data_IF_894778013025
#
_entry.id   IF_894778013025
#
_cell.length_a   1.000
_cell.length_b   1.000
_cell.length_c   1.000
_cell.angle_alpha   90.00
_cell.angle_beta   90.00
_cell.angle_gamma   90.00
#
_symmetry.space_group_name_H-M   'P 1'
#
loop_
_entity.id
_entity.type
_entity.pdbx_description
1 polymer ?
#
# COMPACT_ATOMS: atom_id res chain seq x y z
N UNK A 1 -82.27 20.07 -33.95
CA UNK A 1 -83.36 20.84 -33.37
C UNK A 1 -83.55 19.65 -31.96
N UNK A 2 -82.96 19.82 -30.80
CA UNK A 2 -83.61 19.22 -29.54
C UNK A 2 -82.81 17.88 -29.26
N UNK A 3 -82.24 17.05 -28.52
CA UNK A 3 -82.18 17.22 -26.77
C UNK A 3 -81.69 16.27 -26.63
N UNK A 4 -80.55 16.65 -25.52
CA UNK A 4 -79.83 15.79 -24.31
C UNK A 4 -80.49 14.36 -23.88
N UNK A 5 -79.94 14.07 -22.84
CA UNK A 5 -80.26 13.02 -21.61
C UNK A 5 -80.34 12.17 -22.06
N UNK A 6 -80.41 10.57 -21.31
CA UNK A 6 -80.07 10.50 -19.58
C UNK A 6 -79.90 9.10 -19.78
N UNK A 7 -78.46 9.01 -19.32
CA UNK A 7 -79.09 8.12 -17.54
C UNK A 7 -80.39 6.79 -17.63
N UNK A 8 -79.30 5.41 -16.86
CA UNK A 8 -80.09 4.78 -16.26
C UNK A 8 -79.45 3.17 -16.08
N UNK A 9 -78.44 2.31 -15.19
CA UNK A 9 -78.98 2.28 -14.12
C UNK A 9 -79.66 0.81 -14.33
N UNK A 10 -79.07 -0.15 -13.86
CA UNK A 10 -79.31 -0.80 -13.03
C UNK A 10 -78.85 -2.71 -13.47
N UNK A 11 -77.50 -3.32 -12.55
CA UNK A 11 -77.93 -4.74 -11.12
C UNK A 11 -78.23 -5.81 -11.85
N UNK A 12 -78.01 -6.90 -11.76
CA UNK A 12 -77.85 -7.73 -10.78
C UNK A 12 -77.11 -9.43 -11.46
N UNK A 13 -76.48 -9.49 -10.42
CA UNK A 13 -76.02 -10.81 -9.93
C UNK A 13 -76.88 -12.14 -10.43
N UNK A 14 -75.62 -13.01 -10.03
CA UNK A 14 -75.30 -14.53 -10.13
C UNK A 14 -75.71 -15.62 -11.33
N UNK A 15 -75.38 -16.88 -11.50
CA UNK A 15 -74.91 -17.59 -10.66
C UNK A 15 -73.96 -18.10 -11.46
N UNK A 16 -72.98 -19.26 -10.35
CA UNK A 16 -71.80 -20.18 -11.03
C UNK A 16 -72.13 -21.32 -12.35
N UNK A 17 -71.20 -21.83 -12.61
CA UNK A 17 -71.53 -23.56 -12.67
C UNK A 17 -70.01 -24.04 -13.03
N UNK A 18 -69.33 -24.87 -12.21
CA UNK A 18 -68.24 -26.16 -12.31
C UNK A 18 -66.79 -26.10 -12.88
N UNK A 19 -65.82 -25.56 -13.14
CA UNK A 19 -64.91 -26.23 -12.86
C UNK A 19 -64.66 -27.41 -14.19
N UNK A 20 -63.10 -27.31 -14.52
CA UNK A 20 -62.07 -28.15 -14.43
C UNK A 20 -60.76 -27.39 -14.48
N UNK A 21 -59.82 -28.59 -13.78
CA UNK A 21 -58.68 -27.99 -13.46
C UNK A 21 -57.69 -28.30 -14.47
N UNK A 22 -56.43 -27.38 -14.78
CA UNK A 22 -55.35 -27.75 -15.32
C UNK A 22 -54.33 -26.90 -14.84
N UNK A 23 -53.48 -27.57 -13.80
CA UNK A 23 -51.89 -27.23 -13.45
C UNK A 23 -50.94 -27.19 -14.32
N UNK A 24 -50.79 -26.08 -14.94
CA UNK A 24 -49.56 -25.71 -15.49
C UNK A 24 -48.66 -25.01 -14.97
N UNK A 25 -47.84 -25.07 -13.35
CA UNK A 25 -46.68 -24.28 -13.33
C UNK A 25 -45.61 -24.42 -14.38
N UNK A 26 -45.42 -22.40 -14.57
CA UNK A 26 -44.37 -22.88 -15.08
C UNK A 26 -43.64 -21.54 -15.11
N UNK A 27 -42.93 -21.52 -13.43
CA UNK A 27 -42.00 -20.06 -12.64
C UNK A 27 -41.45 -19.23 -13.65
N UNK A 28 -41.37 -19.04 -14.64
CA UNK A 28 -40.30 -18.03 -15.58
C UNK A 28 -39.70 -16.75 -14.66
N UNK A 29 -39.40 -17.15 -13.18
CA UNK A 29 -38.73 -16.06 -12.36
C UNK A 29 -37.42 -15.92 -12.62
N UNK A 30 -36.69 -15.29 -13.83
CA UNK A 30 -35.60 -15.20 -14.15
C UNK A 30 -35.21 -13.80 -13.43
N UNK A 31 -33.69 -14.80 -12.75
CA UNK A 31 -32.65 -14.07 -11.78
C UNK A 31 -32.59 -12.69 -12.72
N UNK A 32 -33.17 -11.75 -12.22
CA UNK A 32 -32.03 -10.19 -12.09
C UNK A 32 -31.07 -10.51 -11.14
N UNK A 33 -29.77 -11.34 -11.88
CA UNK A 33 -28.65 -11.03 -11.14
C UNK A 33 -28.38 -9.40 -10.86
N UNK A 34 -28.55 -8.85 -9.09
CA UNK A 34 -28.67 -7.48 -9.22
C UNK A 34 -26.43 -7.50 -9.67
N UNK A 35 -26.35 -7.11 -10.66
CA UNK A 35 -25.44 -6.31 -11.75
C UNK A 35 -25.09 -5.48 -10.44
N UNK A 36 -24.01 -5.41 -9.52
CA UNK A 36 -23.67 -4.49 -8.35
C UNK A 36 -22.86 -3.93 -9.19
N UNK A 37 -23.37 -2.86 -9.35
CA UNK A 37 -22.94 -1.39 -10.18
C UNK A 37 -22.01 -0.79 -8.81
N UNK A 38 -20.93 -1.37 -8.52
CA UNK A 38 -20.29 -0.44 -7.86
C UNK A 38 -19.76 0.61 -8.40
N UNK A 39 -20.73 1.89 -7.74
CA UNK A 39 -20.30 3.25 -7.68
C UNK A 39 -19.72 4.01 -6.94
N UNK A 40 -17.85 3.46 -7.29
CA UNK A 40 -17.29 4.73 -7.92
C UNK A 40 -17.54 5.78 -6.29
N UNK A 41 -16.34 5.06 -5.43
CA UNK A 41 -15.62 5.90 -4.68
C UNK A 41 -14.57 5.14 -4.56
N UNK A 42 -13.13 5.97 -4.95
CA UNK A 42 -11.37 5.24 -4.38
C UNK A 42 -11.90 5.19 -3.30
N UNK A 43 -11.75 3.97 -3.24
CA UNK A 43 -11.62 3.06 -2.06
C UNK A 43 -10.12 2.54 -1.29
N UNK A 44 -9.16 3.43 -0.68
CA UNK A 44 -7.84 2.98 -0.58
C UNK A 44 -8.25 1.51 0.17
N UNK A 45 -8.96 1.55 0.78
CA UNK A 45 -8.84 0.27 2.02
C UNK A 45 -9.20 -1.32 1.35
N UNK A 46 -10.17 -1.10 0.22
CA UNK A 46 -10.21 -2.26 -0.30
C UNK A 46 -9.53 -2.11 -2.00
N UNK A 47 -8.44 -2.27 -2.61
CA UNK A 47 -7.95 -2.16 -3.82
C UNK A 47 -8.09 -3.57 -4.46
N UNK A 48 -9.21 -3.92 -5.10
CA UNK A 48 -9.07 -5.20 -5.54
C UNK A 48 -8.31 -5.14 -7.14
N UNK A 49 -7.61 -6.15 -7.81
CA UNK A 49 -6.96 -5.98 -8.79
C UNK A 49 -6.93 -7.60 -8.88
N UNK A 50 -7.55 -8.09 -9.73
CA UNK A 50 -7.24 -9.93 -10.01
C UNK A 50 -7.72 -10.50 -9.21
N UNK A 51 -8.51 -10.07 -8.43
CA UNK A 51 -8.88 -11.07 -7.08
C UNK A 51 -8.14 -10.83 -6.19
N UNK A 52 -7.11 -10.30 -5.88
CA UNK A 52 -6.34 -9.66 -4.29
C UNK A 52 -7.09 -8.61 -4.38
N UNK A 53 -6.52 -7.92 -2.74
CA UNK A 53 -7.22 -7.27 -2.07
C UNK A 53 -6.11 -6.24 -1.64
N UNK A 54 -6.19 -5.16 -1.49
CA UNK A 54 -4.40 -4.06 -1.05
C UNK A 54 -5.15 -2.81 -0.54
N UNK A 55 -4.21 -2.46 0.72
CA UNK A 55 -4.90 -1.45 1.63
C UNK A 55 -4.25 -0.86 1.60
N UNK A 56 -4.36 0.77 0.43
CA UNK A 56 -3.38 1.74 0.44
C UNK A 56 -3.85 2.74 1.48
N UNK A 57 -4.81 2.78 2.22
CA UNK A 57 -4.89 3.43 3.47
C UNK A 57 -4.02 4.16 4.05
N UNK A 58 -2.61 3.57 4.58
CA UNK A 58 -1.72 4.59 5.54
C UNK A 58 -1.07 5.11 3.96
N UNK A 59 -1.22 5.06 2.90
CA UNK A 59 -0.71 6.30 2.00
C UNK A 59 -1.51 7.90 2.32
N UNK A 60 -2.33 7.50 2.76
CA UNK A 60 -3.91 8.50 2.97
C UNK A 60 -2.98 9.98 3.18
N UNK A 61 -3.18 11.13 2.64
CA UNK A 61 -2.81 12.53 3.12
C UNK A 61 -2.32 13.06 1.65
N UNK A 62 -2.48 14.50 1.74
CA UNK A 62 -1.53 15.00 0.37
C UNK A 62 0.00 14.84 0.32
N UNK A 63 0.46 13.97 -0.71
CA UNK A 63 1.95 13.86 -1.22
C UNK A 63 2.12 15.29 -2.25
N UNK A 64 3.32 15.46 -2.82
CA UNK A 64 3.38 16.63 -3.94
C UNK A 64 5.02 15.44 -4.37
N UNK A 65 5.13 15.68 -5.87
CA UNK A 65 5.95 15.45 -6.62
C UNK A 65 5.97 16.91 -7.62
N UNK A 66 7.47 17.13 -7.80
CA UNK A 66 8.30 18.09 -8.48
C UNK A 66 8.83 17.77 -9.61
N UNK A 67 7.95 18.68 -10.81
CA UNK A 67 9.16 18.41 -12.12
C UNK A 67 9.17 19.86 -12.55
N UNK A 68 10.90 19.83 -12.61
CA UNK A 68 11.12 20.94 -14.21
C UNK A 68 10.93 20.06 -15.66
N UNK A 69 10.58 21.05 -16.59
CA UNK A 69 10.53 20.77 -17.96
C UNK A 69 12.07 21.76 -18.19
N UNK A 70 12.71 21.23 -18.78
CA UNK A 70 13.79 21.46 -19.24
C UNK A 70 13.09 22.54 -20.57
N UNK A 71 13.72 23.62 -20.66
CA UNK A 71 12.99 24.56 -21.74
C UNK A 71 13.88 24.61 -22.87
N UNK A 72 12.87 23.95 -24.04
CA UNK A 72 12.96 23.85 -25.49
C UNK A 72 14.17 24.99 -25.47
N UNK A 73 14.92 24.79 -26.10
CA UNK A 73 16.02 25.62 -26.59
C UNK A 73 15.51 26.78 -27.65
N UNK A 74 14.57 26.77 -27.82
CA UNK A 74 13.98 28.22 -28.87
C UNK A 74 12.83 28.72 -27.89
N UNK A 75 11.84 28.22 -26.79
CA UNK A 75 11.30 29.16 -25.77
C UNK A 75 11.79 29.76 -24.94
N UNK A 76 10.93 30.93 -24.54
CA UNK A 76 11.59 32.01 -23.58
C UNK A 76 10.44 31.75 -22.13
N UNK A 77 9.77 30.04 -22.20
CA UNK A 77 8.94 29.75 -21.53
C UNK A 77 9.41 28.51 -20.92
N UNK A 78 9.79 28.70 -19.71
CA UNK A 78 10.09 27.38 -18.42
C UNK A 78 9.01 26.82 -17.41
N UNK A 79 8.77 25.79 -17.88
CA UNK A 79 7.23 25.15 -17.06
C UNK A 79 7.82 24.49 -16.06
N UNK A 80 7.24 24.81 -14.90
CA UNK A 80 7.34 24.25 -13.10
C UNK A 80 5.97 23.42 -13.17
N UNK A 81 5.96 22.39 -12.79
CA UNK A 81 5.31 21.23 -12.38
C UNK A 81 5.31 20.96 -10.62
N UNK A 82 4.45 21.36 -10.69
CA UNK A 82 4.20 20.63 -8.60
C UNK A 82 2.79 19.72 -9.01
N UNK A 83 2.70 18.58 -8.78
CA UNK A 83 1.72 17.83 -8.98
C UNK A 83 1.81 17.10 -7.33
N UNK A 84 0.23 17.31 -7.22
CA UNK A 84 -0.24 17.48 -5.38
C UNK A 84 -1.43 16.21 -5.72
N UNK A 85 -1.19 15.15 -4.92
CA UNK A 85 -2.30 13.97 -4.73
C UNK A 85 -2.70 13.44 -3.58
N UNK A 86 -3.56 13.14 -3.36
CA UNK A 86 -4.64 12.48 -2.22
C UNK A 86 -5.36 11.62 -2.58
N UNK A 87 -4.98 10.25 -2.92
CA UNK A 87 -5.73 9.27 -3.51
C UNK A 87 -6.93 8.98 -2.59
N UNK A 88 -6.92 9.08 -1.37
CA UNK A 88 -7.92 8.45 -0.02
C UNK A 88 -8.92 9.77 -0.49
N UNK A 89 -9.02 10.71 -0.10
CA UNK A 89 -9.72 12.53 -0.11
C UNK A 89 -9.29 13.07 -1.05
N UNK A 90 -10.62 14.22 -1.01
CA UNK A 90 -10.41 15.04 -2.17
C UNK A 90 -9.57 16.45 -1.51
N UNK A 91 -8.54 16.57 -2.33
CA UNK A 91 -7.88 17.55 -2.29
C UNK A 91 -8.70 18.84 -1.48
N UNK A 92 -8.16 19.41 -1.08
CA UNK A 92 -8.30 21.03 -0.42
C UNK A 92 -7.58 22.40 -0.60
N UNK A 93 -7.48 23.51 -0.70
CA UNK A 93 -6.82 24.69 -1.64
C UNK A 93 -5.59 24.57 -2.16
N UNK A 94 -5.86 23.36 -3.16
CA UNK A 94 -4.80 23.38 -4.33
C UNK A 94 -4.70 23.82 -5.42
N UNK A 95 -6.25 24.54 -5.33
CA UNK A 95 -6.83 25.62 -6.94
C UNK A 95 -7.15 24.90 -8.00
N UNK A 96 -6.89 23.50 -7.71
CA UNK A 96 -7.79 23.03 -8.67
C UNK A 96 -9.00 22.83 -8.04
N UNK A 97 -10.66 22.21 -8.81
CA UNK A 97 -11.58 22.00 -8.69
C UNK A 97 -12.00 20.51 -7.58
N UNK A 98 -13.22 21.18 -7.16
CA UNK A 98 -14.10 19.90 -6.00
C UNK A 98 -13.97 18.92 -6.63
N UNK A 99 -13.50 18.24 -5.99
CA UNK A 99 -13.27 16.81 -6.45
C UNK A 99 -11.83 16.24 -7.03
N UNK A 100 -11.22 17.05 -6.88
CA UNK A 100 -9.46 16.70 -7.21
C UNK A 100 -8.68 15.72 -6.48
N UNK A 101 -8.60 15.10 -6.72
CA UNK A 101 -7.66 13.94 -5.95
C UNK A 101 -6.38 13.94 -6.29
N UNK A 102 -6.00 14.33 -7.90
CA UNK A 102 -4.83 14.74 -8.29
C UNK A 102 -5.16 15.95 -9.01
N UNK A 103 -4.01 17.56 -8.73
CA UNK A 103 -3.92 18.08 -9.08
C UNK A 103 -2.52 18.83 -9.48
N UNK A 104 -2.30 19.27 -10.81
CA UNK A 104 -1.14 19.39 -11.45
C UNK A 104 -1.16 21.12 -11.39
N UNK A 105 0.03 21.83 -10.71
CA UNK A 105 0.28 23.04 -10.60
C UNK A 105 1.59 23.37 -11.63
N UNK A 106 0.89 24.28 -12.68
CA UNK A 106 2.53 24.38 -13.78
C UNK A 106 2.64 25.96 -13.18
N UNK A 107 3.58 26.60 -12.70
CA UNK A 107 4.11 27.53 -12.62
C UNK A 107 4.77 27.88 -14.34
N UNK A 108 4.25 28.18 -15.19
CA UNK A 108 4.92 29.32 -16.36
C UNK A 108 6.21 30.58 -16.23
N UNK A 109 7.22 30.14 -16.34
CA UNK A 109 8.30 31.25 -16.16
C UNK A 109 8.70 32.02 -17.45
N UNK A 110 8.05 33.13 -17.59
CA UNK A 110 9.26 33.85 -19.00
C UNK A 110 10.56 34.40 -18.53
N UNK A 111 11.32 33.48 -19.22
CA UNK A 111 12.90 33.56 -19.15
C UNK A 111 13.09 35.14 -19.30
N UNK A 112 12.08 35.57 -20.58
CA UNK A 112 12.77 37.02 -20.51
C UNK A 112 12.18 38.31 -19.91
N UNK A 113 10.77 38.22 -19.58
CA UNK A 113 9.96 39.12 -18.51
C UNK A 113 10.29 38.79 -16.78
N UNK A 114 10.58 37.68 -16.58
CA UNK A 114 10.87 37.12 -15.68
C UNK A 114 8.97 36.92 -14.70
N UNK A 115 8.21 36.98 -15.55
CA UNK A 115 6.70 36.63 -14.96
C UNK A 115 6.55 35.70 -14.95
N UNK A 116 5.72 35.24 -13.80
CA UNK A 116 4.93 33.94 -13.57
C UNK A 116 3.55 33.75 -13.68
N UNK A 117 3.31 32.70 -14.66
CA UNK A 117 1.97 32.56 -14.82
C UNK A 117 1.54 31.13 -14.53
N UNK A 118 0.44 30.89 -13.39
CA UNK A 118 0.09 29.36 -12.64
C UNK A 118 -1.03 29.21 -13.33
N UNK A 119 -0.69 27.62 -13.59
CA UNK A 119 -2.23 27.03 -14.41
C UNK A 119 -2.11 25.99 -13.42
N UNK A 120 -3.47 25.82 -13.20
CA UNK A 120 -4.32 24.32 -12.61
C UNK A 120 -4.85 23.55 -13.70
N UNK A 121 -4.45 22.16 -13.24
CA UNK A 121 -4.66 21.20 -14.33
C UNK A 121 -5.31 20.24 -13.16
N UNK A 122 -6.77 19.86 -13.73
CA UNK A 122 -7.08 18.75 -13.17
C UNK A 122 -7.14 17.25 -13.14
N UNK A 123 -6.26 16.57 -12.90
CA UNK A 123 -5.85 15.39 -13.72
C UNK A 123 -6.68 13.83 -13.29
N UNK A 124 -7.10 14.60 -12.12
CA UNK A 124 -8.09 12.84 -11.66
C UNK A 124 -9.31 13.58 -10.10
N UNK A 125 -10.12 13.60 -10.12
CA UNK A 125 -11.14 13.50 -9.65
C UNK A 125 -12.47 13.34 -9.99
N UNK A 126 -13.57 13.69 -8.93
CA UNK A 126 -14.85 13.11 -8.94
C UNK A 126 -15.50 14.22 -9.01
N UNK A 127 -16.22 14.88 -9.96
CA UNK A 127 -16.59 16.33 -10.59
C UNK A 127 -17.89 16.15 -10.21
N UNK A 128 -18.95 15.88 -9.35
CA UNK A 128 -20.35 15.43 -9.13
C UNK A 128 -20.88 16.93 -9.42
N UNK A 129 -20.36 17.61 -8.49
CA UNK A 129 -20.63 19.54 -8.32
C UNK A 129 -20.39 19.80 -10.03
N UNK A 130 -19.77 19.54 -10.82
CA UNK A 130 -19.35 20.54 -11.35
C UNK A 130 -20.47 19.98 -13.31
N UNK A 131 -19.42 19.12 -13.37
CA UNK A 131 -19.72 18.29 -14.69
C UNK A 131 -20.38 17.08 -14.99
N UNK A 132 -20.38 16.67 -13.30
CA UNK A 132 -20.57 15.21 -12.90
C UNK A 132 -19.95 14.01 -13.47
N UNK A 133 -18.81 14.19 -13.64
CA UNK A 133 -17.62 12.94 -14.38
C UNK A 133 -17.42 12.65 -12.69
N UNK A 134 -17.35 11.38 -12.65
CA UNK A 134 -16.78 10.16 -11.73
C UNK A 134 -15.04 9.53 -12.09
N UNK A 135 -14.29 9.23 -11.31
CA UNK A 135 -13.64 9.09 -11.57
C UNK A 135 -13.98 7.66 -11.72
N UNK A 136 -12.92 7.04 -12.45
CA UNK A 136 -13.35 5.53 -13.30
C UNK A 136 -11.91 5.10 -12.54
N UNK A 137 -11.73 4.13 -11.54
CA UNK A 137 -10.29 3.50 -11.52
C UNK A 137 -10.18 2.07 -12.15
N UNK A 138 -9.12 1.87 -13.01
CA UNK A 138 -8.68 0.75 -13.21
C UNK A 138 -7.60 -0.09 -12.64
N UNK A 139 -7.84 -1.21 -11.97
CA UNK A 139 -6.29 -1.68 -11.42
C UNK A 139 -5.96 -2.89 -11.78
N UNK A 140 -4.61 -3.20 -11.98
CA UNK A 140 -4.30 -4.25 -12.45
C UNK A 140 -2.79 -4.61 -11.85
N UNK A 141 -2.66 -6.68 -11.87
CA UNK A 141 -1.55 -6.67 -11.39
C UNK A 141 0.10 -6.24 -12.17
N UNK A 142 1.09 -6.16 -11.82
CA UNK A 142 1.87 -5.24 -12.79
C UNK A 142 2.89 -6.76 -13.40
N UNK A 143 2.60 -7.86 -12.80
CA UNK A 143 3.10 -8.99 -13.11
C UNK A 143 2.48 -9.65 -14.02
N UNK A 144 0.78 -9.44 -14.37
CA UNK A 144 -0.11 -9.59 -15.36
C UNK A 144 -0.20 -8.24 -16.91
N UNK A 145 0.61 -7.62 -16.64
CA UNK A 145 1.28 -6.69 -17.82
C UNK A 145 1.76 -7.01 -18.78
N UNK A 146 1.58 -6.66 -19.91
CA UNK A 146 1.73 -7.44 -21.19
C UNK A 146 3.40 -6.66 -21.69
N UNK A 147 3.71 -5.46 -21.00
CA UNK A 147 4.76 -4.84 -20.82
C UNK A 147 6.25 -5.97 -20.22
N UNK A 148 7.54 -5.80 -21.25
CA UNK A 148 8.64 -6.57 -20.51
C UNK A 148 9.21 -5.72 -19.57
N UNK A 149 8.43 -4.03 -19.80
CA UNK A 149 9.10 -3.52 -18.18
C UNK A 149 8.70 -4.09 -16.73
N UNK A 150 7.30 -4.54 -17.12
CA UNK A 150 6.92 -5.18 -15.54
C UNK A 150 7.30 -6.70 -15.06
N UNK A 151 8.07 -7.66 -15.87
CA UNK A 151 8.39 -8.99 -15.63
C UNK A 151 9.53 -8.80 -14.47
N UNK A 152 8.94 -9.10 -13.32
CA UNK A 152 9.48 -9.46 -12.23
C UNK A 152 8.91 -8.45 -11.15
N UNK A 153 8.21 -7.60 -11.52
CA UNK A 153 7.80 -6.28 -10.81
C UNK A 153 6.29 -6.81 -9.74
N UNK A 154 6.63 -6.62 -8.29
CA UNK A 154 5.42 -7.42 -7.33
C UNK A 154 4.64 -6.00 -7.03
N UNK A 155 3.26 -5.91 -7.43
CA UNK A 155 2.22 -4.52 -7.53
C UNK A 155 1.19 -4.46 -8.20
N UNK A 156 1.10 -3.13 -7.67
CA UNK A 156 -0.58 -2.92 -8.62
C UNK A 156 -0.77 -1.78 -9.49
N UNK A 157 -0.62 -1.92 -10.67
CA UNK A 157 -0.91 -0.30 -11.61
C UNK A 157 -2.37 0.14 -11.36
N UNK A 158 -2.37 1.08 -10.95
CA UNK A 158 -3.96 1.96 -10.90
C UNK A 158 -4.07 2.80 -12.31
N UNK A 159 -5.09 2.89 -13.02
CA UNK A 159 -5.09 4.26 -14.08
C UNK A 159 -6.03 4.76 -13.73
N UNK A 160 -6.42 5.79 -13.02
CA UNK A 160 -7.16 6.91 -12.57
C UNK A 160 -7.48 8.26 -13.48
N UNK A 161 -8.99 8.09 -14.29
CA UNK A 161 -9.24 8.84 -14.91
C UNK A 161 -9.99 10.09 -14.04
N UNK A 162 -10.28 10.71 -14.69
CA UNK A 162 -11.61 11.83 -14.53
C UNK A 162 -11.93 13.36 -14.91
N UNK A 163 -10.36 13.47 -15.05
CA UNK A 163 -9.56 15.04 -15.50
C UNK A 163 -10.01 15.22 -16.37
N UNK A 164 -10.13 16.64 -16.99
CA UNK A 164 -9.82 17.47 -18.49
C UNK A 164 -8.97 18.25 -18.21
N UNK A 165 -8.48 18.85 -19.04
CA UNK A 165 -7.50 19.93 -19.32
C UNK A 165 -7.70 20.70 -20.66
N UNK A 166 -8.53 21.78 -21.08
CA UNK A 166 -8.94 23.14 -20.02
C UNK A 166 -10.33 21.96 -19.53
N UNK A 167 -11.10 22.37 -18.07
CA UNK A 167 -11.88 21.85 -17.69
C UNK A 167 -13.29 21.40 -18.09
N UNK A 168 -13.65 22.50 -18.91
CA UNK A 168 -15.06 22.55 -19.76
C UNK A 168 -14.77 21.57 -20.90
N UNK A 169 -13.68 22.24 -21.69
CA UNK A 169 -13.92 21.52 -23.17
C UNK A 169 -12.60 21.43 -23.58
N UNK A 170 -11.66 20.44 -22.73
CA UNK A 170 -9.94 20.02 -22.71
C UNK A 170 -9.90 18.75 -22.69
N UNK A 171 -8.90 18.04 -23.38
CA UNK A 171 -7.69 16.96 -23.62
C UNK A 171 -8.53 16.13 -22.57
N UNK A 172 -8.92 15.21 -22.24
CA UNK A 172 -8.57 13.92 -20.56
C UNK A 172 -7.50 14.44 -20.50
N UNK A 173 -7.31 13.89 -18.80
CA UNK A 173 -6.01 13.70 -18.32
C UNK A 173 -6.54 12.78 -17.48
N UNK A 174 -5.26 11.99 -16.89
CA UNK A 174 -5.38 10.73 -16.27
C UNK A 174 -4.38 10.45 -15.03
N UNK A 175 -4.11 10.10 -14.23
CA UNK A 175 -2.49 9.43 -13.91
C UNK A 175 -2.83 7.84 -14.08
N UNK A 176 -1.48 7.39 -14.05
CA UNK A 176 -0.83 5.88 -14.02
C UNK A 176 -0.06 5.74 -12.92
N UNK A 177 -0.60 5.22 -11.97
CA UNK A 177 0.26 4.93 -10.83
C UNK A 177 0.47 3.73 -10.33
N UNK A 178 2.06 3.32 -10.62
CA UNK A 178 2.28 1.96 -10.32
C UNK A 178 2.71 2.23 -8.68
N UNK A 179 2.14 1.07 -7.86
CA UNK A 179 2.69 0.51 -6.33
C UNK A 179 3.38 -0.16 -6.54
N UNK A 180 4.61 -0.54 -6.24
CA UNK A 180 5.43 -1.58 -6.52
C UNK A 180 6.20 -2.05 -4.81
N UNK A 181 5.74 -3.69 -5.06
CA UNK A 181 6.11 -4.07 -3.69
C UNK A 181 7.31 -3.94 -3.13
N UNK A 182 7.89 -3.20 -2.33
CA UNK A 182 8.70 -2.89 -1.05
C UNK A 182 8.83 -3.00 -0.05
N UNK A 183 8.78 -3.70 0.39
CA UNK A 183 8.65 -4.76 2.09
C UNK A 183 9.69 -3.91 3.18
N UNK A 184 10.69 -3.09 2.46
CA UNK A 184 11.36 -1.91 3.75
C UNK A 184 10.79 -1.03 3.38
N UNK A 185 9.65 -0.52 3.15
CA UNK A 185 9.17 0.95 2.83
C UNK A 185 7.83 0.81 3.26
N UNK A 186 7.69 2.06 4.04
CA UNK A 186 5.78 2.54 4.29
C UNK A 186 5.11 2.90 2.99
N UNK A 187 6.16 3.71 1.72
CA UNK A 187 6.07 4.56 1.06
C UNK A 187 5.53 5.97 1.36
N UNK A 188 6.03 6.70 2.53
CA UNK A 188 6.17 8.13 3.07
C UNK A 188 7.34 8.33 2.86
N UNK A 189 8.28 7.53 2.72
CA UNK A 189 9.91 8.25 2.94
C UNK A 189 10.18 9.38 1.07
N UNK A 190 10.58 10.53 2.19
CA UNK A 190 11.24 11.53 1.68
C UNK A 190 10.02 11.99 0.68
N UNK A 191 8.93 12.20 1.81
CA UNK A 191 7.62 12.79 1.50
C UNK A 191 7.91 14.03 1.55
N UNK A 192 7.59 15.57 0.83
CA UNK A 192 7.52 16.85 1.31
C UNK A 192 5.96 16.39 1.70
N UNK A 193 5.99 17.05 3.16
CA UNK A 193 4.47 17.46 3.47
C UNK A 193 3.87 18.85 3.42
N UNK A 194 2.90 19.03 2.26
CA UNK A 194 2.42 19.98 1.70
C UNK A 194 2.08 20.95 2.54
N UNK A 195 1.03 22.41 2.70
CA UNK A 195 1.14 22.90 3.07
C UNK A 195 -0.46 23.09 4.12
N UNK A 196 -0.96 22.28 5.19
CA UNK A 196 -1.63 22.43 6.32
C UNK A 196 -1.57 20.86 7.04
N UNK A 197 -1.67 21.26 8.21
CA UNK A 197 -1.51 20.50 9.35
C UNK A 197 -0.92 20.89 10.73
N UNK A 198 -1.63 22.16 10.98
CA UNK A 198 -1.15 22.77 12.28
C UNK A 198 -1.62 21.85 13.28
N UNK A 199 -0.73 21.39 14.48
CA UNK A 199 -1.08 21.13 15.47
C UNK A 199 0.22 20.36 16.14
N UNK A 200 1.07 20.20 16.93
CA UNK A 200 1.69 20.33 18.20
C UNK A 200 3.11 21.03 18.32
N UNK A 201 2.82 21.93 19.22
CA UNK A 201 3.42 22.25 20.07
C UNK A 201 4.54 21.37 20.65
N UNK A 202 6.25 21.82 20.62
CA UNK A 202 6.99 20.64 21.20
C UNK A 202 8.71 21.52 20.55
N UNK A 203 8.82 21.98 21.62
CA UNK A 203 10.16 22.26 22.14
C UNK A 203 11.46 22.04 21.51
N UNK A 204 12.18 23.08 21.16
CA UNK A 204 13.75 23.48 21.21
C UNK A 204 14.79 21.95 20.50
N UNK A 205 15.48 22.58 19.78
CA UNK A 205 16.46 22.88 19.59
C UNK A 205 17.44 23.63 18.46
N UNK A 206 17.89 25.01 18.52
CA UNK A 206 19.02 25.69 17.36
C UNK A 206 20.23 24.62 17.72
N UNK A 207 20.82 23.79 16.86
CA UNK A 207 21.84 23.53 16.26
C UNK A 207 22.32 24.32 15.26
N UNK A 208 23.17 25.67 14.96
CA UNK A 208 24.23 25.96 14.30
C UNK A 208 25.08 25.07 13.89
N UNK A 209 25.38 24.93 12.72
CA UNK A 209 26.97 24.65 12.00
C UNK A 209 26.97 23.21 11.44
N UNK A 210 26.69 23.60 9.95
CA UNK A 210 27.60 22.20 9.36
C UNK A 210 27.48 22.14 7.80
N UNK A 211 28.38 22.75 7.33
CA UNK A 211 29.01 22.45 5.82
C UNK A 211 27.97 22.47 4.47
N UNK A 212 27.67 23.29 3.69
CA UNK A 212 27.46 23.11 2.57
C UNK A 212 28.01 22.16 1.42
N UNK A 213 28.28 20.95 1.46
CA UNK A 213 28.17 20.39 0.23
C UNK A 213 27.68 20.50 -0.84
N UNK A 214 27.82 21.10 -1.80
CA UNK A 214 26.96 21.64 -3.26
C UNK A 214 27.40 20.10 -4.05
N UNK A 215 26.38 19.65 -3.70
CA UNK A 215 25.94 18.32 -4.40
C UNK A 215 25.66 18.91 -5.60
N UNK A 216 26.08 18.30 -6.87
CA UNK A 216 26.30 18.78 -8.74
C UNK A 216 25.09 18.17 -8.52
N UNK A 217 23.66 18.63 -8.76
CA UNK A 217 22.97 18.36 -9.96
C UNK A 217 22.84 18.26 -11.15
N UNK A 218 23.80 16.78 -11.52
CA UNK A 218 23.59 16.88 -12.94
C UNK A 218 22.72 16.19 -13.80
N UNK A 219 21.84 17.20 -14.30
CA UNK A 219 20.60 17.10 -14.90
C UNK A 219 21.02 16.11 -16.01
N UNK A 220 20.13 14.96 -15.93
CA UNK A 220 20.35 14.09 -17.28
C UNK A 220 19.34 13.93 -17.98
N UNK A 221 20.14 14.17 -19.36
CA UNK A 221 19.81 13.89 -20.41
C UNK A 221 19.36 12.80 -20.75
N UNK A 222 18.23 13.17 -21.66
CA UNK A 222 17.20 12.15 -22.72
C UNK A 222 16.25 11.01 -22.17
N UNK A 223 15.89 10.91 -22.89
CA UNK A 223 15.14 9.43 -24.02
C UNK A 223 13.47 8.97 -23.41
N UNK A 224 12.80 9.18 -23.58
CA UNK A 224 12.05 7.76 -23.60
C UNK A 224 12.19 6.53 -23.83
N UNK A 225 12.63 5.68 -22.55
CA UNK A 225 12.57 4.94 -21.91
C UNK A 225 12.44 4.71 -20.57
N UNK A 226 10.82 5.15 -20.18
CA UNK A 226 10.37 4.68 -19.37
C UNK A 226 10.89 5.23 -17.49
N UNK A 227 11.79 5.18 -17.37
CA UNK A 227 12.61 5.27 -16.18
C UNK A 227 12.32 6.12 -15.67
N UNK A 228 11.65 5.94 -14.23
CA UNK A 228 11.23 7.06 -13.45
C UNK A 228 12.51 7.86 -13.19
N UNK A 229 12.61 9.21 -12.30
CA UNK A 229 13.43 10.23 -12.01
C UNK A 229 14.22 9.45 -10.71
N UNK A 230 15.76 9.23 -10.79
CA UNK A 230 16.09 8.61 -9.89
C UNK A 230 16.83 9.75 -8.15
N UNK A 231 15.48 8.84 -7.57
CA UNK A 231 15.39 9.79 -6.03
C UNK A 231 15.15 8.66 -5.46
N UNK A 232 15.60 8.51 -3.95
CA UNK A 232 15.51 7.15 -3.16
C UNK A 232 14.28 7.67 -2.38
N UNK A 233 13.36 8.64 -2.98
CA UNK A 233 11.55 9.20 -2.71
C UNK A 233 11.00 7.51 -2.95
N UNK A 234 9.85 7.57 -1.82
CA UNK A 234 9.08 6.30 -2.37
C UNK A 234 7.98 6.86 -3.61
N UNK A 235 7.75 7.86 -3.72
CA UNK A 235 6.73 8.61 -4.34
C UNK A 235 7.56 8.77 -5.49
N UNK A 236 7.78 8.97 -6.70
CA UNK A 236 9.01 9.21 -7.92
C UNK A 236 7.91 9.70 -9.21
N UNK A 237 7.87 10.74 -9.91
CA UNK A 237 7.96 10.96 -11.40
C UNK A 237 8.40 10.42 -11.99
N UNK A 238 7.89 9.69 -13.11
CA UNK A 238 7.97 9.03 -14.34
C UNK A 238 8.10 9.67 -15.43
N UNK A 239 6.77 10.76 -15.36
CA UNK A 239 6.49 11.67 -16.66
C UNK A 239 5.18 12.07 -16.77
N UNK A 240 4.92 13.43 -17.69
CA UNK A 240 3.94 14.05 -18.05
C UNK A 240 3.61 14.42 -19.04
N UNK A 241 2.86 13.87 -19.99
CA UNK A 241 2.71 14.34 -21.42
C UNK A 241 1.78 13.66 -22.37
N UNK A 242 0.93 14.25 -23.49
CA UNK A 242 0.04 13.70 -24.21
C UNK A 242 0.48 12.60 -24.72
N UNK A 243 -0.30 11.28 -24.36
CA UNK A 243 -0.49 9.94 -25.32
C UNK A 243 -1.83 9.74 -25.42
N UNK A 244 -1.35 9.15 -26.69
CA UNK A 244 -2.86 8.48 -27.96
C UNK A 244 -2.95 7.23 -26.83
N UNK A 245 -4.78 7.52 -26.42
CA UNK A 245 -5.88 6.46 -25.96
C UNK A 245 -6.13 5.30 -26.90
N UNK A 246 -6.65 4.74 -26.40
CA UNK A 246 -7.60 3.36 -27.54
C UNK A 246 -8.77 4.40 -27.85
N UNK A 247 -8.99 4.42 -29.45
CA UNK A 247 -9.60 4.78 -30.02
C UNK A 247 -9.13 6.41 -30.46
N UNK A 248 -7.74 6.74 -30.59
CA UNK A 248 -7.51 7.55 -31.50
C UNK A 248 -8.03 8.87 -30.41
N UNK A 249 -7.85 9.31 -29.65
CA UNK A 249 -8.32 10.08 -28.78
C UNK A 249 -6.93 10.22 -27.93
N UNK A 250 -6.36 11.72 -27.78
CA UNK A 250 -5.06 11.75 -27.15
C UNK A 250 -5.80 12.28 -25.48
N UNK A 251 -5.26 11.77 -24.22
CA UNK A 251 -5.16 12.26 -22.89
C UNK A 251 -3.87 12.86 -22.58
N UNK A 252 -4.29 14.14 -21.51
CA UNK A 252 -2.93 13.64 -20.81
C UNK A 252 -2.76 13.19 -19.66
N UNK A 253 -1.46 12.17 -19.63
CA UNK A 253 -1.07 11.04 -18.85
C UNK A 253 0.01 11.59 -17.89
N UNK A 254 -0.41 11.80 -16.35
CA UNK A 254 0.77 11.32 -15.21
C UNK A 254 1.24 10.40 -15.10
N UNK A 255 2.29 10.11 -14.91
CA UNK A 255 2.90 8.65 -14.38
C UNK A 255 4.00 8.54 -13.30
N UNK A 256 3.76 8.32 -12.75
CA UNK A 256 4.36 7.75 -11.02
C UNK A 256 4.46 6.57 -10.66
N UNK A 257 5.16 6.09 -9.70
CA UNK A 257 5.95 5.21 -9.49
C UNK A 257 5.98 5.34 -8.13
N UNK A 258 4.80 3.95 -6.76
CA UNK A 258 5.07 4.74 -5.28
C UNK A 258 5.49 3.14 -4.86
N UNK A 259 6.73 2.98 -4.17
CA UNK A 259 7.11 1.74 -3.68
C UNK A 259 6.76 2.08 -2.12
N UNK A 260 6.20 0.81 -1.51
CA UNK A 260 5.43 0.96 -0.64
C UNK A 260 5.15 -1.00 -0.47
N UNK A 261 5.59 -1.28 1.09
CA UNK A 261 4.89 -2.41 1.46
C UNK A 261 3.63 -2.96 1.32
N UNK A 262 2.75 -1.97 1.07
CA UNK A 262 1.50 -2.62 1.36
C UNK A 262 0.82 -2.87 -0.45
N UNK A 263 1.80 -2.64 -1.09
CA UNK A 263 1.46 -3.11 -2.75
C UNK A 263 2.25 -4.47 -2.66
N UNK A 264 2.51 -5.11 -1.45
CA UNK A 264 3.06 -6.57 -1.42
C UNK A 264 1.77 -7.63 -1.27
N UNK A 265 1.69 -8.61 -2.34
CA UNK A 265 0.63 -9.87 -2.41
C UNK A 265 0.83 -10.31 -0.97
N UNK A 266 2.00 -10.45 -0.44
CA UNK A 266 2.00 -11.04 0.60
C UNK A 266 2.30 -10.38 2.00
N UNK A 267 1.97 -9.06 1.92
CA UNK A 267 1.94 -8.02 3.10
C UNK A 267 0.92 -8.74 3.98
N UNK A 268 1.67 -9.20 5.14
CA UNK A 268 0.47 -9.84 6.39
C UNK A 268 -0.53 -8.78 6.32
N UNK A 269 -1.93 -9.16 6.49
CA UNK A 269 -2.44 -7.91 6.51
C UNK A 269 -2.61 -7.20 8.38
N UNK A 270 -2.10 -6.30 8.74
CA UNK A 270 -1.27 -5.75 10.05
C UNK A 270 -2.99 -5.92 10.92
N UNK A 271 -3.01 -7.39 11.33
CA UNK A 271 -4.39 -7.40 12.22
C UNK A 271 -3.43 -8.51 12.84
N UNK A 272 -2.95 -8.32 13.64
CA UNK A 272 -2.25 -9.53 14.43
C UNK A 272 -0.64 -9.74 14.13
N UNK A 273 0.03 -8.83 14.12
CA UNK A 273 1.61 -9.24 14.50
C UNK A 273 1.65 -9.97 15.40
N UNK A 274 1.36 -11.14 16.04
CA UNK A 274 1.75 -12.05 16.66
C UNK A 274 3.04 -12.44 16.21
N UNK A 275 3.96 -11.74 16.85
CA UNK A 275 5.50 -12.22 16.83
C UNK A 275 5.56 -13.75 17.65
N UNK A 276 5.40 -14.66 16.70
CA UNK A 276 5.59 -15.92 17.02
C UNK A 276 6.63 -16.03 17.77
N UNK A 277 6.59 -16.41 18.89
CA UNK A 277 7.72 -16.79 20.13
C UNK A 277 7.88 -17.76 19.55
N UNK A 278 9.07 -17.86 18.91
CA UNK A 278 9.77 -18.94 18.10
C UNK A 278 9.93 -20.44 18.78
N UNK A 279 9.99 -21.28 17.90
CA UNK A 279 9.88 -22.74 18.18
C UNK A 279 10.96 -22.55 19.28
N UNK A 280 12.15 -21.66 19.44
CA UNK A 280 13.27 -21.52 20.71
C UNK A 280 12.51 -21.35 22.09
N UNK A 281 11.94 -20.44 22.18
CA UNK A 281 11.35 -19.89 23.44
C UNK A 281 10.56 -20.82 24.17
N UNK A 282 9.77 -21.80 23.13
CA UNK A 282 8.63 -22.75 23.22
C UNK A 282 9.43 -24.06 23.77
N UNK A 283 10.87 -24.30 23.09
CA UNK A 283 11.05 -25.51 24.07
C UNK A 283 12.25 -25.24 24.86
N UNK A 284 12.60 -23.76 25.48
CA UNK A 284 13.02 -23.24 26.36
C UNK A 284 11.83 -23.63 27.71
N UNK A 285 11.25 -23.04 27.19
CA UNK A 285 9.52 -23.07 28.59
C UNK A 285 9.10 -24.45 28.94
N UNK A 286 9.51 -25.40 27.87
CA UNK A 286 9.20 -27.13 27.81
C UNK A 286 10.51 -27.59 28.89
N UNK A 287 11.71 -27.28 28.65
CA UNK A 287 12.76 -27.63 28.88
C UNK A 287 12.58 -27.43 30.52
N UNK A 288 12.39 -26.08 30.76
CA UNK A 288 12.08 -25.67 31.80
C UNK A 288 11.10 -26.49 33.16
N UNK A 289 9.73 -26.22 32.03
CA UNK A 289 9.33 -27.20 33.22
C UNK A 289 9.08 -28.32 33.84
N UNK A 290 9.88 -29.40 32.57
CA UNK A 290 9.83 -30.09 32.65
C UNK A 290 11.18 -30.46 33.58
N UNK A 291 12.18 -29.83 34.01
CA UNK A 291 13.13 -29.67 34.90
C UNK A 291 12.59 -29.34 36.11
N UNK A 292 11.45 -28.43 36.55
CA UNK A 292 11.10 -27.93 37.61
C UNK A 292 9.87 -29.04 37.78
N UNK A 293 9.28 -29.90 37.08
CA UNK A 293 9.07 -31.11 37.55
C UNK A 293 9.27 -31.89 37.84
N UNK A 294 10.32 -32.42 37.28
CA UNK A 294 11.50 -33.79 38.01
C UNK A 294 11.81 -33.02 39.18
N UNK A 295 12.49 -31.80 39.25
CA UNK A 295 12.66 -31.63 41.01
C UNK A 295 11.85 -31.15 42.15
N UNK A 296 10.40 -31.01 41.50
CA UNK A 296 9.22 -30.99 42.27
C UNK A 296 8.85 -32.52 42.61
N UNK A 297 8.66 -33.27 41.78
CA UNK A 297 8.22 -34.90 42.03
C UNK A 297 9.30 -35.67 42.21
N UNK A 298 10.56 -35.56 42.14
CA UNK A 298 11.77 -36.06 42.52
C UNK A 298 12.25 -35.82 44.19
N UNK A 299 12.14 -34.70 44.38
CA UNK A 299 11.94 -34.13 45.99
C UNK A 299 10.94 -34.58 46.84
N UNK A 300 9.55 -34.17 46.32
CA UNK A 300 8.46 -34.85 47.21
C UNK A 300 8.82 -36.03 47.41
N UNK A 301 9.27 -37.35 46.26
CA UNK A 301 9.02 -38.87 46.58
C UNK A 301 10.15 -38.85 47.48
N UNK A 302 11.40 -38.19 47.53
CA UNK A 302 12.95 -38.41 48.10
C UNK A 302 12.28 -37.74 49.88
N UNK A 303 11.40 -37.03 49.72
CA UNK A 303 11.32 -36.41 50.99
C UNK A 303 10.11 -37.34 51.97
N UNK A 304 9.13 -38.01 51.02
CA UNK A 304 8.07 -38.52 51.64
C UNK A 304 7.99 -39.92 51.63
N UNK A 305 9.40 -40.87 50.64
CA UNK A 305 9.26 -41.91 50.91
C UNK A 305 10.42 -42.21 51.69
N UNK A 306 11.84 -41.62 51.40
CA UNK A 306 13.30 -41.85 51.85
C UNK A 306 14.00 -40.76 53.22
N UNK A 307 12.52 -40.15 53.63
CA UNK A 307 12.68 -39.09 54.88
C UNK A 307 14.36 -37.96 54.74
N UNK A 308 14.31 -37.58 53.69
CA UNK A 308 15.63 -36.89 52.84
C UNK A 308 15.68 -35.56 53.46
N UNK A 309 16.81 -34.78 54.45
CA UNK A 309 16.11 -33.76 54.28
C UNK A 309 17.76 -32.72 53.60
N UNK A 310 17.87 -31.70 53.25
CA UNK A 310 18.60 -30.37 52.66
C UNK A 310 19.01 -31.11 51.67
N UNK A 311 20.51 -31.42 51.38
CA UNK A 311 20.66 -31.27 49.88
C UNK A 311 20.53 -32.76 49.12
N UNK A 312 19.96 -33.84 49.57
CA UNK A 312 20.15 -35.41 49.19
C UNK A 312 18.24 -35.26 49.17
N UNK A 313 17.55 -33.64 49.07
CA UNK A 313 16.18 -34.02 48.01
C UNK A 313 16.28 -34.23 47.13
N UNK A 314 17.43 -33.50 45.83
CA UNK A 314 17.60 -33.54 44.86
C UNK A 314 17.62 -34.82 44.14
N UNK A 315 16.91 -35.20 43.26
CA UNK A 315 17.00 -36.41 42.67
C UNK A 315 18.59 -36.72 41.91
N UNK A 316 19.78 -37.27 42.17
CA UNK A 316 20.95 -36.93 41.35
C UNK A 316 21.48 -36.03 41.71
N UNK A 317 21.88 -35.21 42.98
CA UNK A 317 21.87 -34.50 43.53
C UNK A 317 23.91 -34.09 42.98
N UNK A 318 24.36 -36.03 43.34
CA UNK A 318 25.89 -35.60 43.09
C UNK A 318 26.30 -35.65 41.58
N UNK A 319 25.46 -35.74 40.81
CA UNK A 319 25.95 -35.43 39.34
C UNK A 319 25.72 -33.89 38.92
N UNK A 320 24.58 -33.50 39.72
CA UNK A 320 24.52 -31.88 39.96
C UNK A 320 25.74 -30.77 40.14
N UNK A 321 26.11 -32.01 41.28
CA UNK A 321 27.73 -30.91 41.70
C UNK A 321 28.24 -31.15 40.65
N UNK A 322 28.29 -32.19 39.90
CA UNK A 322 29.58 -32.29 39.10
C UNK A 322 29.20 -31.18 37.55
N UNK A 323 28.03 -31.07 37.49
CA UNK A 323 27.86 -30.05 36.01
C UNK A 323 28.84 -28.77 35.68
N UNK A 324 29.32 -27.62 37.08
CA UNK A 324 30.15 -27.13 36.37
C UNK A 324 31.83 -27.05 36.15
N UNK A 325 32.45 -28.51 36.75
CA UNK A 325 33.20 -29.34 36.11
C UNK A 325 33.02 -29.74 34.79
N UNK A 326 31.76 -30.47 34.74
CA UNK A 326 31.66 -30.82 33.13
C UNK A 326 31.45 -29.56 32.46
N UNK A 327 30.97 -28.75 32.50
CA UNK A 327 31.02 -27.50 31.90
C UNK A 327 31.63 -26.58 31.28
N UNK A 328 32.86 -26.84 32.25
CA UNK A 328 34.66 -26.38 32.35
C UNK A 328 35.47 -26.92 31.37
N UNK A 329 35.33 -28.42 31.40
CA UNK A 329 36.22 -29.18 30.19
C UNK A 329 35.85 -29.38 29.11
N UNK A 330 33.74 -29.38 28.73
CA UNK A 330 33.70 -29.01 27.59
C UNK A 330 33.95 -27.63 26.78
N UNK A 331 33.72 -26.54 27.58
CA UNK A 331 34.08 -25.52 27.84
C UNK A 331 35.86 -25.25 26.84
N UNK A 332 36.69 -25.75 27.40
CA UNK A 332 37.93 -26.38 26.88
C UNK A 332 38.38 -26.80 26.08
N UNK A 333 37.72 -27.75 26.12
CA UNK A 333 37.03 -28.94 24.78
C UNK A 333 36.89 -28.07 23.12
N UNK A 334 35.65 -27.71 23.84
CA UNK A 334 35.61 -25.94 22.79
C UNK A 334 36.51 -25.19 22.05
N UNK A 335 37.26 -24.88 23.25
CA UNK A 335 38.07 -23.73 23.09
C UNK A 335 39.04 -23.84 22.36
N UNK A 336 39.54 -25.13 22.88
CA UNK A 336 40.71 -26.42 21.98
C UNK A 336 40.64 -26.75 20.84
N UNK A 337 39.47 -26.73 19.97
CA UNK A 337 39.06 -26.96 19.15
C UNK A 337 39.05 -26.16 17.85
N UNK A 338 38.06 -24.92 18.65
CA UNK A 338 37.94 -23.37 17.67
C UNK A 338 39.59 -22.91 17.97
N UNK A 339 40.63 -22.99 18.45
CA UNK A 339 42.15 -22.60 18.07
C UNK A 339 42.80 -23.11 18.05
N UNK A 340 42.54 -24.28 17.20
CA UNK A 340 43.45 -24.97 16.57
C UNK A 340 44.45 -25.73 16.97
N UNK A 341 44.57 -26.59 16.51
CA UNK A 341 46.33 -27.01 16.96
C UNK A 341 47.93 -26.16 16.70
N UNK A 342 48.00 -25.81 18.01
CA UNK A 342 49.21 -25.60 18.06
C UNK A 342 50.29 -26.50 18.09
N UNK A 343 51.62 -26.39 17.16
CA UNK A 343 52.51 -26.96 16.75
C UNK A 343 53.24 -27.05 17.91
N UNK A 344 53.55 -28.19 18.86
CA UNK A 344 54.63 -28.29 19.66
C UNK A 344 54.33 -29.66 20.04
N UNK A 345 55.08 -31.07 19.47
CA UNK A 345 56.83 -31.33 19.07
C UNK A 345 57.10 -32.46 19.99
N UNK A 346 57.02 -33.72 19.55
CA UNK A 346 57.90 -34.62 19.60
C UNK A 346 57.97 -35.40 20.80
N UNK A 347 57.46 -37.07 21.10
CA UNK A 347 58.37 -38.23 21.70
C UNK A 347 57.85 -39.43 20.83
N UNK A 348 58.56 -40.17 20.15
CA UNK A 348 58.29 -41.15 20.13
C UNK A 348 59.61 -41.86 20.82
N UNK A 349 59.59 -43.23 21.83
CA UNK A 349 60.28 -43.76 22.28
C UNK A 349 59.97 -44.90 22.51
N UNK A 350 60.74 -46.32 22.06
CA UNK A 350 60.27 -47.75 21.73
C UNK A 350 59.64 -48.29 22.81
#
# INVERSE_FOLDING_TARGET
>A
MRVSTSTSSSTSSRTSLSSSVSKLTLSALFLTFPSVIAALNLDCKDVAASGKHFDFSPLGGPHQVYWLAEPESFHSLQDNFTFVLDLCKQLKGSGCHNGARVCGINNQINLNTNNITTEFRDIVGSYTTNNGRMIEPKYTLLRNSKSHADVGREGVRAELHGGKFPFEKGADQMAIIEFVCDKERTGLEGDEKGPEGNDKEGDDKKEEGGDKKEGEKRSRKREDNGKCENSDKSLRFCGYGMEDQEKGKQAGVLRLEWRTKYACENAEKEGSASSHWGFFTWFIIILFLAIAAYLIFGSWLNYNRYGARGWDLLPHGDAIRDIPYILKDFGRRVVSTVSGPGSRGGYSAV
#
